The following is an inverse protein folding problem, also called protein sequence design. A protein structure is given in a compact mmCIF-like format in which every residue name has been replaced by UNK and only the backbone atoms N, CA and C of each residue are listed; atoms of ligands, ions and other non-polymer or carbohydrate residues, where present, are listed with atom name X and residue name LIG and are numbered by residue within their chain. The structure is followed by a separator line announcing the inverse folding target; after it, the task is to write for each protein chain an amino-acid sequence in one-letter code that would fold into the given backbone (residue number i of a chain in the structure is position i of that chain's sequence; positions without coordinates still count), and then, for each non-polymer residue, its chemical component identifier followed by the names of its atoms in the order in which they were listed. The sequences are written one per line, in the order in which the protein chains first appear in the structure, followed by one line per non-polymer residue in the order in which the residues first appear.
data_IF_881056116385
#
_entry.id   IF_881056116385
#
_cell.length_a   1.000
_cell.length_b   1.000
_cell.length_c   1.000
_cell.angle_alpha   90.00
_cell.angle_beta   90.00
_cell.angle_gamma   90.00
#
_symmetry.space_group_name_H-M   'P 1'
#
loop_
_entity.id
_entity.type
_entity.pdbx_description
1 polymer ?
#
# COMPACT_ATOMS: atom_id res chain seq x y z
N UNK A 1 -8.10 29.34 -10.61
CA UNK A 1 -8.51 27.63 -10.93
C UNK A 1 -7.28 27.29 -10.50
N UNK A 2 -6.97 26.51 -9.30
CA UNK A 2 -5.95 25.30 -9.15
C UNK A 2 -5.79 24.34 -10.33
N UNK A 3 -4.11 24.36 -10.68
CA UNK A 3 -3.90 23.50 -11.66
C UNK A 3 -4.12 22.01 -11.11
N UNK A 4 -5.21 21.17 -11.83
CA UNK A 4 -5.61 19.73 -11.73
C UNK A 4 -4.15 19.01 -11.84
N UNK A 5 -3.92 17.71 -10.91
CA UNK A 5 -3.14 17.08 -10.83
C UNK A 5 -3.43 15.87 -11.89
N UNK A 6 -2.19 15.70 -12.82
CA UNK A 6 -2.15 14.78 -13.66
C UNK A 6 -2.26 13.45 -13.22
N UNK A 7 -2.74 12.49 -13.58
CA UNK A 7 -2.46 11.00 -12.90
C UNK A 7 -2.62 9.89 -14.32
N UNK A 8 -1.60 9.13 -14.53
CA UNK A 8 -1.72 7.98 -15.36
C UNK A 8 -2.09 6.86 -14.59
N UNK A 9 -2.75 5.88 -14.86
CA UNK A 9 -2.55 4.67 -14.02
C UNK A 9 -2.05 2.97 -15.22
N UNK A 10 -1.57 2.42 -14.37
CA UNK A 10 -0.88 1.47 -15.10
C UNK A 10 -1.69 -0.16 -14.38
N UNK A 11 -2.53 -0.92 -15.58
CA UNK A 11 -2.50 -1.96 -15.31
C UNK A 11 -3.75 -2.19 -15.41
N UNK A 12 -4.61 -1.70 -15.84
CA UNK A 12 -6.14 -1.12 -16.25
C UNK A 12 -6.96 -2.66 -16.01
N UNK A 13 -6.92 -3.46 -16.48
CA UNK A 13 -7.24 -4.89 -16.38
C UNK A 13 -7.51 -5.20 -14.70
N UNK A 14 -6.39 -4.81 -13.91
CA UNK A 14 -6.37 -5.12 -12.59
C UNK A 14 -8.23 -3.95 -11.81
N UNK A 15 -7.69 -5.41 -10.78
CA UNK A 15 -8.83 -5.37 -9.62
C UNK A 15 -8.74 -3.27 -9.03
N UNK A 16 -7.58 -3.35 -8.63
CA UNK A 16 -7.38 -2.19 -8.06
C UNK A 16 -7.48 -0.66 -8.91
N UNK A 17 -6.97 -1.23 -9.95
CA UNK A 17 -7.15 0.11 -10.89
C UNK A 17 -8.61 1.14 -11.36
N UNK A 18 -9.20 -0.27 -11.46
CA UNK A 18 -11.16 0.46 -11.39
C UNK A 18 -11.22 0.88 -10.43
N UNK A 19 -10.66 0.78 -9.36
CA UNK A 19 -11.30 1.75 -7.94
C UNK A 19 -10.23 3.00 -8.04
N UNK A 20 -9.12 3.12 -8.51
CA UNK A 20 -8.63 4.01 -8.19
C UNK A 20 -9.15 4.97 -9.41
N UNK A 21 -9.81 4.95 -10.61
CA UNK A 21 -9.90 5.61 -11.46
C UNK A 21 -11.05 5.87 -11.22
N UNK A 22 -12.08 5.53 -10.45
CA UNK A 22 -13.41 5.74 -9.94
C UNK A 22 -13.17 6.67 -8.77
N UNK A 23 -11.86 7.01 -8.18
CA UNK A 23 -11.28 7.93 -6.93
C UNK A 23 -10.94 8.85 -7.35
N UNK A 24 -10.29 8.50 -8.43
CA UNK A 24 -9.28 10.15 -9.13
C UNK A 24 -10.52 10.71 -9.64
N UNK A 25 -11.91 10.15 -10.19
CA UNK A 25 -13.07 10.92 -11.19
C UNK A 25 -13.54 11.79 -9.72
N UNK A 26 -13.99 11.16 -8.74
CA UNK A 26 -14.77 11.68 -7.40
C UNK A 26 -13.73 13.14 -7.00
N UNK A 27 -12.31 13.16 -7.29
CA UNK A 27 -11.50 14.24 -7.24
C UNK A 27 -11.77 15.52 -8.07
N UNK A 28 -12.11 17.03 -8.01
CA UNK A 28 -12.37 17.67 -8.67
C UNK A 28 -10.85 18.37 -9.05
N UNK A 29 -9.38 18.08 -8.14
CA UNK A 29 -8.48 18.58 -8.59
C UNK A 29 -7.36 17.25 -9.12
N UNK A 30 -8.05 16.41 -9.45
CA UNK A 30 -7.30 15.78 -10.35
C UNK A 30 -7.95 15.41 -11.45
N UNK A 31 -6.99 14.60 -12.94
CA UNK A 31 -7.62 14.14 -13.78
C UNK A 31 -6.75 13.12 -14.15
N UNK A 32 -7.58 12.20 -15.11
CA UNK A 32 -6.60 10.99 -15.41
C UNK A 32 -6.41 11.05 -16.59
N UNK A 33 -5.18 11.03 -17.40
CA UNK A 33 -4.03 11.43 -18.36
C UNK A 33 -3.61 10.57 -18.85
N UNK A 34 -4.01 9.31 -18.67
CA UNK A 34 -2.99 8.35 -19.22
C UNK A 34 -3.30 6.80 -18.37
N UNK A 35 -3.26 5.69 -19.39
CA UNK A 35 -3.97 4.57 -18.86
C UNK A 35 -2.98 3.26 -19.62
N UNK A 36 -2.92 2.09 -19.09
CA UNK A 36 -2.00 1.13 -19.81
C UNK A 36 -2.54 -0.23 -19.23
N UNK A 37 -2.04 -1.19 -20.10
CA UNK A 37 -2.67 -2.56 -19.96
C UNK A 37 -1.23 -3.52 -20.82
N UNK A 38 -0.62 -4.26 -20.46
CA UNK A 38 -0.16 -4.93 -20.81
C UNK A 38 0.02 -5.32 -22.77
N UNK A 39 1.44 -5.51 -23.27
CA UNK A 39 0.77 -5.67 -24.63
C UNK A 39 -0.05 -6.99 -25.19
N UNK A 40 -0.62 -6.88 -25.91
CA UNK A 40 -1.50 -7.81 -26.61
C UNK A 40 -3.00 -7.93 -25.98
N UNK A 41 -3.16 -7.16 -24.66
CA UNK A 41 -4.38 -7.26 -24.18
C UNK A 41 -5.60 -6.62 -25.23
N UNK A 42 -7.05 -7.67 -25.40
CA UNK A 42 -7.81 -7.13 -25.83
C UNK A 42 -8.34 -5.77 -25.53
N UNK A 43 -8.10 -4.80 -24.46
CA UNK A 43 -8.06 -3.79 -24.08
C UNK A 43 -7.55 -2.41 -24.43
N UNK A 44 -6.51 -2.42 -25.06
CA UNK A 44 -5.67 -1.44 -26.26
C UNK A 44 -6.58 -0.81 -26.69
N UNK A 45 -6.85 0.47 -26.77
CA UNK A 45 -7.34 1.63 -27.61
C UNK A 45 -9.19 1.81 -26.68
N UNK A 46 -9.23 0.34 -26.03
CA UNK A 46 -10.95 1.38 -25.38
C UNK A 46 -10.80 2.21 -24.12
N UNK A 47 -12.09 2.89 -24.20
CA UNK A 47 -11.71 3.93 -22.67
C UNK A 47 -11.29 3.08 -21.99
N UNK A 48 -10.24 3.63 -20.80
CA UNK A 48 -9.93 3.18 -19.65
C UNK A 48 -11.44 3.10 -18.41
N UNK A 49 -12.15 4.43 -18.65
CA UNK A 49 -13.04 4.94 -18.02
C UNK A 49 -14.28 4.23 -18.26
N UNK A 50 -14.81 3.75 -19.29
CA UNK A 50 -15.94 3.09 -20.03
C UNK A 50 -15.69 1.51 -19.23
N UNK A 51 -14.30 0.58 -19.53
CA UNK A 51 -13.71 -0.44 -19.22
C UNK A 51 -13.64 -1.19 -17.68
N UNK A 52 -13.59 0.56 -17.51
CA UNK A 52 -14.15 -0.14 -15.48
C UNK A 52 -15.15 0.48 -14.95
N UNK A 53 -16.20 0.98 -15.32
CA UNK A 53 -17.28 1.81 -14.98
C UNK A 53 -16.99 2.89 -14.73
N UNK A 54 -15.88 3.48 -14.39
CA UNK A 54 -16.08 5.48 -14.06
C UNK A 54 -17.19 5.63 -15.29
N UNK A 55 -17.29 5.53 -16.09
CA UNK A 55 -17.53 6.13 -17.47
C UNK A 55 -16.84 6.78 -18.52
N UNK A 56 -16.99 7.80 -19.20
CA UNK A 56 -16.04 7.97 -20.09
C UNK A 56 -14.96 9.20 -19.52
N UNK A 57 -13.98 8.83 -20.28
CA UNK A 57 -12.83 9.67 -19.78
C UNK A 57 -12.02 10.11 -20.70
N UNK A 58 -12.44 9.51 -21.76
CA UNK A 58 -11.80 9.78 -23.41
C UNK A 58 -9.38 9.94 -23.15
N UNK A 59 -9.67 8.78 -22.15
CA UNK A 59 -7.94 8.08 -22.14
C UNK A 59 -8.44 6.62 -22.96
N UNK A 60 -7.54 6.61 -24.04
CA UNK A 60 -7.19 5.25 -24.17
C UNK A 60 -6.36 4.50 -23.67
N UNK A 61 -6.57 3.16 -23.29
CA UNK A 61 -5.75 2.80 -23.21
C UNK A 61 -4.42 2.35 -23.81
N UNK A 62 -3.11 2.50 -23.42
CA UNK A 62 -2.40 2.01 -24.14
C UNK A 62 -1.28 0.67 -23.80
N UNK A 63 -0.50 0.60 -24.70
CA UNK A 63 0.68 -0.41 -24.46
C UNK A 63 1.16 -0.86 -23.81
N UNK A 64 1.85 0.64 -23.47
CA UNK A 64 2.86 0.97 -23.06
C UNK A 64 2.95 2.16 -22.22
N UNK A 65 3.57 2.43 -21.21
CA UNK A 65 3.65 3.40 -20.13
C UNK A 65 4.35 5.09 -20.95
N UNK A 66 5.30 4.64 -22.10
CA UNK A 66 5.39 5.49 -23.18
C UNK A 66 4.89 5.94 -23.59
N UNK A 67 4.10 5.10 -24.44
CA UNK A 67 2.75 5.91 -25.44
C UNK A 67 1.47 6.20 -24.46
N UNK A 68 1.52 5.97 -23.18
CA UNK A 68 0.69 6.55 -22.68
C UNK A 68 1.19 8.50 -22.43
N UNK A 69 2.57 8.66 -22.04
CA UNK A 69 3.04 9.68 -21.44
C UNK A 69 3.50 10.97 -22.94
N UNK A 70 3.64 9.44 -24.27
CA UNK A 70 3.99 10.75 -24.89
C UNK A 70 2.51 11.41 -25.79
N UNK A 71 1.34 10.66 -25.33
CA UNK A 71 0.13 10.96 -25.94
C UNK A 71 -0.33 11.91 -25.02
N UNK A 72 -0.09 12.18 -23.36
CA UNK A 72 -0.39 12.98 -22.93
C UNK A 72 0.76 13.22 -21.71
N UNK A 73 1.48 14.24 -20.97
CA UNK A 73 2.02 14.39 -20.19
C UNK A 73 0.91 14.18 -18.75
N UNK A 74 1.55 13.12 -17.85
CA UNK A 74 1.30 12.71 -16.36
C UNK A 74 2.15 13.90 -15.34
N UNK A 75 1.65 14.16 -14.01
CA UNK A 75 2.18 14.34 -13.04
C UNK A 75 2.72 13.44 -12.04
N UNK A 76 2.24 12.24 -12.15
CA UNK A 76 2.27 11.40 -11.68
C UNK A 76 1.84 9.63 -11.83
N UNK A 77 2.50 8.62 -11.72
CA UNK A 77 1.79 7.37 -12.16
C UNK A 77 1.57 6.47 -11.40
N UNK A 78 0.71 5.94 -11.09
CA UNK A 78 0.03 4.99 -10.23
C UNK A 78 0.02 3.73 -10.71
N UNK A 79 1.03 2.60 -9.93
CA UNK A 79 1.05 0.90 -10.73
C UNK A 79 0.46 0.35 -9.65
N UNK A 80 -0.18 -0.59 -9.95
CA UNK A 80 -0.55 -1.80 -9.31
C UNK A 80 -0.47 -2.93 -10.20
N UNK A 81 0.60 -3.40 -10.63
CA UNK A 81 1.12 -3.96 -11.83
C UNK A 81 1.59 -5.50 -10.99
N UNK A 82 3.15 -5.90 -11.79
CA UNK A 82 3.76 -6.86 -11.17
C UNK A 82 5.28 -6.42 -10.97
N UNK A 83 5.69 -7.28 -9.82
CA UNK A 83 7.29 -5.98 -10.11
C UNK A 83 7.95 -6.26 -11.04
N UNK A 84 8.36 -7.05 -11.77
CA UNK A 84 9.19 -6.65 -13.48
C UNK A 84 8.94 -5.80 -14.23
N UNK A 85 7.21 -5.74 -14.23
CA UNK A 85 6.74 -3.94 -15.02
C UNK A 85 6.62 -2.53 -13.92
N UNK A 86 6.41 -3.18 -12.56
CA UNK A 86 6.80 -1.97 -11.66
C UNK A 86 8.00 -1.29 -11.94
N UNK A 87 9.53 -2.18 -12.55
CA UNK A 87 10.51 -1.88 -12.67
C UNK A 87 11.14 -0.86 -13.67
N UNK A 88 10.41 -1.73 -15.00
CA UNK A 88 10.11 -0.89 -15.91
C UNK A 88 9.49 0.39 -15.91
N UNK A 89 8.49 0.48 -15.17
CA UNK A 89 7.88 1.75 -15.60
C UNK A 89 8.52 2.47 -14.59
N UNK A 90 9.62 2.54 -13.58
CA UNK A 90 10.10 3.29 -12.74
C UNK A 90 11.29 3.95 -13.67
N UNK A 91 11.89 3.25 -14.94
CA UNK A 91 12.94 3.04 -15.46
C UNK A 91 12.40 4.27 -16.69
N UNK A 92 11.23 4.42 -16.96
CA UNK A 92 10.03 5.43 -17.68
C UNK A 92 9.68 6.31 -17.04
N UNK A 93 9.63 6.42 -15.91
CA UNK A 93 9.22 7.86 -15.21
C UNK A 93 10.44 8.41 -15.11
N UNK A 94 11.41 8.39 -14.57
CA UNK A 94 12.96 8.43 -14.35
C UNK A 94 13.10 9.15 -15.08
N UNK A 95 13.33 8.40 -16.80
CA UNK A 95 13.76 8.73 -18.12
C UNK A 95 12.95 10.14 -18.20
N UNK A 96 11.14 10.31 -17.52
CA UNK A 96 10.33 11.48 -18.31
C UNK A 96 9.91 12.06 -17.04
N UNK A 97 10.76 12.12 -16.11
CA UNK A 97 10.97 13.28 -14.79
C UNK A 97 9.59 13.29 -14.16
N UNK A 98 8.75 12.09 -13.71
CA UNK A 98 7.37 11.68 -13.47
C UNK A 98 7.47 11.30 -12.50
N UNK A 99 6.70 11.73 -11.18
CA UNK A 99 6.35 10.89 -10.00
C UNK A 99 5.67 9.53 -10.19
N UNK A 100 6.29 8.54 -9.19
CA UNK A 100 6.00 7.36 -9.49
C UNK A 100 5.18 6.58 -7.88
N UNK A 101 4.30 6.20 -8.10
CA UNK A 101 4.03 5.63 -6.42
C UNK A 101 3.23 4.18 -6.84
N UNK A 102 4.20 2.94 -6.09
CA UNK A 102 3.80 1.46 -6.64
C UNK A 102 3.13 1.16 -5.52
N UNK A 103 2.17 0.46 -5.44
CA UNK A 103 0.91 -0.09 -4.80
C UNK A 103 1.65 -1.89 -4.97
N UNK A 104 2.21 -2.18 -5.68
CA UNK A 104 2.98 -3.55 -6.39
C UNK A 104 3.18 -3.86 -5.15
N UNK A 105 3.24 -5.69 -5.34
CA UNK A 105 3.57 -6.39 -4.03
C UNK A 105 4.40 -7.35 -4.66
N UNK A 106 5.70 -8.04 -3.37
CA UNK A 106 5.73 -9.34 -4.22
C UNK A 106 7.73 -8.93 -4.43
N UNK A 107 8.26 -7.89 -4.59
CA UNK A 107 9.51 -7.35 -4.66
C UNK A 107 10.48 -8.45 -3.90
N UNK A 108 11.68 -8.80 -4.67
CA UNK A 108 12.58 -9.22 -3.93
C UNK A 108 13.42 -8.19 -3.25
N UNK A 109 14.61 -8.42 -2.44
CA UNK A 109 14.99 -7.42 -1.72
C UNK A 109 16.40 -6.75 -2.67
N UNK A 110 16.50 -7.26 -4.01
CA UNK A 110 17.42 -6.77 -4.79
C UNK A 110 16.20 -6.11 -5.38
N UNK A 111 15.09 -6.42 -6.38
CA UNK A 111 14.49 -5.17 -7.27
C UNK A 111 13.95 -4.16 -5.94
N UNK A 112 13.44 -4.28 -4.97
CA UNK A 112 13.31 -3.31 -4.13
C UNK A 112 14.30 -2.29 -4.41
N UNK A 113 15.80 -2.33 -3.58
CA UNK A 113 16.75 -2.04 -4.04
C UNK A 113 17.24 -0.88 -5.70
N UNK A 114 16.78 -2.15 -6.51
CA UNK A 114 16.95 -1.16 -7.97
C UNK A 114 15.94 -0.58 -7.70
N UNK A 115 14.50 -0.64 -7.70
CA UNK A 115 13.17 0.43 -7.72
C UNK A 115 14.26 1.83 -6.55
N UNK A 116 14.13 1.43 -5.54
CA UNK A 116 14.41 2.61 -4.78
C UNK A 116 15.56 3.60 -5.27
N UNK A 117 16.40 2.82 -5.88
CA UNK A 117 17.35 3.55 -6.70
C UNK A 117 17.19 4.82 -7.61
N UNK A 118 16.03 4.98 -7.95
CA UNK A 118 14.87 6.50 -9.07
C UNK A 118 14.79 6.74 -8.16
N UNK A 119 14.77 6.69 -7.14
CA UNK A 119 14.24 8.01 -5.93
C UNK A 119 15.31 9.05 -5.82
N UNK A 120 16.76 8.82 -6.60
CA UNK A 120 17.89 10.02 -6.85
C UNK A 120 17.29 10.59 -7.91
N UNK A 121 16.62 10.52 -8.85
CA UNK A 121 16.02 11.41 -10.27
C UNK A 121 14.22 11.64 -10.10
N UNK A 122 13.91 10.87 -9.14
CA UNK A 122 12.18 11.30 -9.45
C UNK A 122 11.44 11.21 -7.53
N UNK A 123 10.29 12.04 -7.51
CA UNK A 123 9.46 11.59 -6.16
C UNK A 123 8.95 9.75 -6.42
N UNK A 124 9.51 9.11 -5.99
CA UNK A 124 9.02 7.43 -5.56
C UNK A 124 8.16 7.07 -4.35
N UNK A 125 7.08 6.94 -4.71
CA UNK A 125 6.24 6.25 -3.37
C UNK A 125 6.06 4.99 -3.19
N UNK A 126 7.16 4.26 -2.29
CA UNK A 126 6.57 2.57 -2.38
C UNK A 126 5.61 2.39 -0.77
N UNK A 127 4.73 1.75 -1.39
CA UNK A 127 3.67 1.36 -0.18
C UNK A 127 3.39 0.06 -0.24
N UNK A 128 3.01 -1.36 0.63
CA UNK A 128 2.98 -2.51 0.19
C UNK A 128 1.50 -2.88 0.56
N UNK A 129 0.55 -1.81 1.54
CA UNK A 129 -0.80 -1.13 1.91
C UNK A 129 -0.36 0.50 1.89
N UNK A 130 -1.20 0.90 0.77
CA UNK A 130 -2.07 2.09 0.77
C UNK A 130 -3.19 2.93 1.58
N UNK A 131 -4.07 1.43 2.68
CA UNK A 131 -4.89 2.28 3.47
C UNK A 131 -4.35 2.99 4.47
N UNK A 132 -5.25 4.31 4.38
CA UNK A 132 -5.02 5.37 5.35
C UNK A 132 -4.71 4.98 6.93
N UNK A 133 -6.21 3.93 7.24
CA UNK A 133 -6.30 3.93 8.67
C UNK A 133 -5.57 2.25 8.77
N UNK A 134 -4.58 2.05 8.04
CA UNK A 134 -3.93 1.08 8.38
C UNK A 134 -2.48 1.59 8.52
N UNK A 135 -1.96 2.20 8.11
CA UNK A 135 -0.99 3.22 8.33
C UNK A 135 -0.97 4.28 9.75
N UNK A 136 -2.02 5.04 9.76
CA UNK A 136 -1.81 5.28 10.58
C UNK A 136 -2.49 4.15 12.19
N UNK A 137 -3.22 2.71 12.32
CA UNK A 137 -2.48 2.24 13.09
C UNK A 137 -1.11 1.76 12.92
N UNK A 138 -0.14 1.65 11.77
CA UNK A 138 1.24 1.06 12.21
C UNK A 138 1.88 2.08 12.99
N UNK A 139 1.59 3.79 13.18
CA UNK A 139 2.25 4.72 13.97
C UNK A 139 1.65 4.50 15.30
N UNK A 140 0.24 4.06 15.70
CA UNK A 140 0.03 4.19 16.57
C UNK A 140 0.28 2.92 17.76
N UNK A 141 0.33 1.78 17.20
CA UNK A 141 0.92 0.55 17.53
C UNK A 141 2.57 1.00 17.92
N UNK A 142 3.30 1.64 16.99
CA UNK A 142 4.64 1.80 17.55
C UNK A 142 4.74 2.55 18.80
N UNK A 143 3.71 4.07 18.63
CA UNK A 143 3.72 4.64 19.95
C UNK A 143 3.19 3.79 21.47
N UNK A 144 2.39 3.33 21.36
CA UNK A 144 1.47 2.49 22.16
C UNK A 144 2.32 1.37 23.04
N UNK A 145 3.26 0.39 21.99
CA UNK A 145 4.15 0.01 22.13
C UNK A 145 5.35 0.40 22.94
N UNK A 146 6.04 1.61 22.91
CA UNK A 146 6.76 2.15 23.65
C UNK A 146 6.20 2.49 24.38
N UNK A 147 5.14 3.43 24.81
CA UNK A 147 4.32 4.13 25.93
C UNK A 147 4.64 2.95 26.85
N UNK A 148 3.98 1.35 26.90
CA UNK A 148 3.51 0.62 27.62
C UNK A 148 4.35 -0.25 27.73
N UNK A 149 5.46 -0.07 26.96
CA UNK A 149 7.19 -1.30 27.40
C UNK A 149 6.58 -2.60 27.66
N UNK A 150 7.47 -3.23 27.91
CA UNK A 150 7.63 -5.15 28.00
C UNK A 150 6.64 -5.34 29.28
N UNK A 151 6.23 -4.17 29.64
CA UNK A 151 4.77 -4.93 31.04
C UNK A 151 3.81 -5.48 30.34
N UNK A 152 3.87 -4.87 29.00
CA UNK A 152 2.42 -5.43 28.28
C UNK A 152 2.65 -5.98 27.27
N UNK A 153 1.95 -7.42 27.48
CA UNK A 153 2.38 -8.44 26.53
C UNK A 153 1.69 -8.21 25.12
N UNK A 154 2.53 -8.37 23.77
CA UNK A 154 1.65 -7.97 22.66
C UNK A 154 0.96 -9.39 21.44
N UNK A 155 0.25 -9.26 21.14
CA UNK A 155 -0.55 -10.04 20.61
C UNK A 155 -0.96 -9.41 19.36
N UNK A 156 -0.85 -10.02 18.03
CA UNK A 156 -1.49 -9.38 17.11
C UNK A 156 -2.63 -10.27 16.13
N UNK A 157 -3.71 -10.15 15.70
CA UNK A 157 -4.70 -11.10 15.28
C UNK A 157 -5.18 -10.90 14.15
N UNK A 158 -5.35 -11.71 12.70
CA UNK A 158 -5.56 -10.96 11.41
C UNK A 158 -6.66 -11.84 10.98
N UNK A 159 -7.49 -11.33 10.37
CA UNK A 159 -8.60 -12.12 9.71
C UNK A 159 -9.11 -11.65 8.03
N UNK A 160 -8.85 -12.23 7.26
CA UNK A 160 -8.90 -12.51 6.04
C UNK A 160 -9.51 -13.27 5.44
N UNK A 161 -10.25 -13.19 3.94
CA UNK A 161 -11.16 -14.01 3.25
C UNK A 161 -10.75 -15.42 3.25
N UNK A 162 -11.13 -16.49 2.86
CA UNK A 162 -10.73 -17.74 2.93
C UNK A 162 -9.87 -18.36 1.88
N UNK A 163 -9.83 -16.96 0.66
CA UNK A 163 -8.87 -17.80 -0.59
C UNK A 163 -7.81 -16.64 -0.49
N UNK A 164 -7.39 -15.94 1.26
CA UNK A 164 -6.04 -15.40 0.89
C UNK A 164 -4.68 -16.65 1.48
N UNK A 165 -3.80 -16.44 0.14
CA UNK A 165 -2.70 -17.53 0.44
C UNK A 165 -1.47 -17.48 1.71
N UNK A 166 -0.83 -16.34 1.49
CA UNK A 166 -0.09 -16.03 2.32
C UNK A 166 -0.68 -16.01 4.23
N UNK A 167 -0.23 -16.23 5.10
CA UNK A 167 -0.34 -16.67 6.66
C UNK A 167 1.25 -16.24 7.24
N UNK A 168 1.07 -15.40 8.09
CA UNK A 168 0.48 -13.86 8.23
C UNK A 168 0.40 -13.58 6.79
N UNK A 169 -0.67 -11.75 6.93
CA UNK A 169 -0.60 -11.24 6.26
C UNK A 169 0.38 -10.34 6.03
N UNK A 170 0.93 -9.94 4.90
CA UNK A 170 2.21 -8.32 5.22
C UNK A 170 1.80 -7.36 6.03
N UNK A 171 0.49 -7.22 6.22
CA UNK A 171 0.07 -5.99 7.18
C UNK A 171 0.15 -6.53 8.61
N UNK A 172 0.02 -7.84 9.17
CA UNK A 172 -0.10 -8.40 10.38
C UNK A 172 1.69 -7.98 10.92
N UNK A 173 2.37 -9.16 9.61
CA UNK A 173 3.67 -9.29 10.27
C UNK A 173 4.63 -7.38 10.24
N UNK A 174 3.81 -6.66 9.53
CA UNK A 174 4.16 -5.06 9.79
C UNK A 174 3.60 -4.39 11.21
N UNK A 175 2.78 -4.99 11.48
CA UNK A 175 1.76 -4.68 13.29
C UNK A 175 3.04 -4.75 14.16
N UNK A 176 3.47 -6.51 14.24
CA UNK A 176 4.12 -6.75 14.81
C UNK A 176 5.47 -6.26 14.95
N UNK A 177 6.08 -5.61 13.45
CA UNK A 177 7.39 -5.27 13.61
C UNK A 177 7.32 -3.89 14.09
N UNK A 178 6.02 -3.05 13.96
CA UNK A 178 5.75 -1.69 14.88
C UNK A 178 5.75 -2.23 16.08
N UNK A 179 5.22 -3.05 17.26
CA UNK A 179 5.00 -3.11 18.07
C UNK A 179 6.55 -3.64 18.89
N UNK A 180 7.30 -4.46 17.58
CA UNK A 180 8.56 -4.85 18.00
C UNK A 180 9.56 -3.72 18.55
N UNK A 181 9.20 -2.62 17.57
CA UNK A 181 10.07 -1.38 17.56
C UNK A 181 9.93 -0.47 18.93
N UNK A 182 8.80 -0.33 19.43
CA UNK A 182 8.36 0.11 20.38
C UNK A 182 8.53 -0.54 21.64
N UNK A 183 8.62 -1.48 21.94
CA UNK A 183 9.18 -2.69 22.68
C UNK A 183 10.49 -2.71 23.18
N UNK A 184 11.48 -2.58 21.82
CA UNK A 184 12.56 -2.91 21.91
C UNK A 184 13.12 -4.61 21.78
N UNK A 185 12.54 -4.83 20.56
CA UNK A 185 12.04 -6.49 20.37
C UNK A 185 13.06 -6.69 18.76
N UNK A 186 13.58 -7.76 18.66
CA UNK A 186 13.78 -7.84 17.42
C UNK A 186 12.80 -9.24 17.01
N UNK A 187 12.77 -9.56 15.53
CA UNK A 187 11.95 -10.33 15.19
C UNK A 187 12.09 -11.80 15.11
N UNK A 188 13.22 -12.43 16.15
CA UNK A 188 13.27 -13.70 16.80
C UNK A 188 12.52 -13.63 17.56
N UNK A 189 11.84 -12.65 18.47
CA UNK A 189 10.88 -12.67 19.74
C UNK A 189 9.32 -12.86 18.47
N UNK A 190 8.88 -13.15 17.32
CA UNK A 190 7.82 -13.64 17.04
C UNK A 190 7.09 -15.21 17.27
N UNK A 191 5.83 -15.25 17.30
CA UNK A 191 5.26 -16.44 17.52
C UNK A 191 4.36 -16.41 16.67
N UNK A 192 4.35 -17.43 15.93
CA UNK A 192 3.63 -17.49 14.89
C UNK A 192 2.11 -18.21 14.95
N UNK A 193 2.20 -19.13 15.92
CA UNK A 193 1.22 -19.88 16.08
C UNK A 193 1.52 -21.18 17.71
N UNK A 194 0.60 -21.08 18.42
CA UNK A 194 0.71 -21.81 19.72
C UNK A 194 -0.20 -23.18 19.49
N UNK A 195 0.10 -24.24 19.87
CA UNK A 195 -0.92 -25.05 19.50
C UNK A 195 -0.28 -26.42 20.54
N UNK A 196 -1.11 -27.21 21.11
CA UNK A 196 -0.98 -28.13 22.19
C UNK A 196 -0.33 -27.26 23.48
N UNK A 197 0.34 -28.67 24.58
CA UNK A 197 0.72 -28.04 25.54
C UNK A 197 2.01 -27.63 25.07
N UNK A 198 2.45 -25.93 25.27
CA UNK A 198 3.49 -24.99 25.29
C UNK A 198 3.83 -24.40 26.22
N UNK A 199 3.98 -25.07 27.69
CA UNK A 199 3.26 -24.19 28.96
C UNK A 199 2.85 -22.79 28.70
N UNK A 200 3.31 -21.74 29.49
CA UNK A 200 3.63 -20.59 29.51
C UNK A 200 3.65 -19.68 29.19
N UNK A 201 3.10 -18.88 28.76
CA UNK A 201 3.70 -17.28 27.73
C UNK A 201 4.96 -16.94 27.77
N UNK A 202 5.64 -17.14 26.86
CA UNK A 202 6.97 -16.43 26.98
C UNK A 202 7.39 -15.13 27.24
N UNK A 203 7.68 -14.40 28.17
CA UNK A 203 8.18 -13.08 28.22
C UNK A 203 8.94 -12.73 26.88
N UNK A 204 8.59 -11.42 26.66
CA UNK A 204 9.32 -10.78 25.08
C UNK A 204 8.77 -11.35 24.17
N UNK A 205 8.13 -11.92 24.07
CA UNK A 205 7.35 -12.26 22.15
C UNK A 205 6.60 -11.68 21.81
N UNK A 206 5.71 -11.77 20.64
CA UNK A 206 4.81 -10.69 20.23
C UNK A 206 4.17 -11.98 19.48
N UNK A 207 3.13 -12.27 19.73
CA UNK A 207 2.59 -13.85 19.78
C UNK A 207 2.04 -12.93 17.49
N UNK A 208 1.42 -13.89 17.14
CA UNK A 208 0.63 -13.41 15.52
C UNK A 208 -0.01 -14.39 15.24
N UNK A 209 -1.23 -14.20 15.23
CA UNK A 209 -2.67 -15.39 15.07
C UNK A 209 -2.92 -14.98 13.47
N UNK A 210 -3.51 -15.90 12.75
CA UNK A 210 -4.15 -16.05 11.52
C UNK A 210 -5.46 -16.36 11.44
N UNK A 211 -6.52 -15.83 11.07
CA UNK A 211 -8.01 -16.38 10.67
C UNK A 211 -8.51 -16.07 9.32
N UNK A 212 -9.12 -17.02 8.73
CA UNK A 212 -9.57 -17.39 7.64
C UNK A 212 -10.54 -17.60 7.24
N UNK A 213 -12.06 -16.75 6.55
CA UNK A 213 -12.80 -17.36 6.76
C UNK A 213 -13.92 -16.29 5.84
N UNK A 214 -15.26 -16.39 4.84
CA UNK A 214 -15.93 -15.27 4.31
C UNK A 214 -15.38 -14.83 2.80
N UNK A 215 -15.53 -13.93 3.09
CA UNK A 215 -15.49 -12.61 2.15
C UNK A 215 -14.40 -11.50 2.75
N UNK A 216 -14.00 -11.68 3.93
CA UNK A 216 -13.32 -10.55 5.06
C UNK A 216 -11.96 -9.78 4.23
N UNK A 217 -12.34 -8.61 3.86
CA UNK A 217 -11.72 -7.65 3.20
C UNK A 217 -10.08 -7.81 3.67
N UNK A 218 -9.81 -7.39 5.38
CA UNK A 218 -8.95 -7.63 6.19
C UNK A 218 -9.35 -6.72 7.39
N UNK A 219 -8.88 -7.84 8.71
CA UNK A 219 -9.24 -6.95 10.28
C UNK A 219 -7.59 -7.28 10.77
N UNK A 220 -7.34 -6.57 11.91
CA UNK A 220 -6.58 -7.10 11.89
C UNK A 220 -6.12 -5.88 13.41
N UNK A 221 -5.97 -6.80 14.28
CA UNK A 221 -6.53 -6.37 16.14
C UNK A 221 -5.14 -6.22 16.96
N UNK A 222 -4.30 -5.45 17.02
CA UNK A 222 -3.39 -5.53 18.35
C UNK A 222 -3.85 -5.30 19.54
N UNK A 223 -3.23 -6.34 20.07
CA UNK A 223 -3.87 -6.26 22.25
C UNK A 223 -2.24 -6.12 22.33
N UNK A 224 -2.45 -5.03 23.53
CA UNK A 224 -1.40 -4.95 24.64
C UNK A 224 -2.16 -4.97 25.95
N UNK A 225 -1.86 -6.23 26.72
CA UNK A 225 -2.66 -7.07 27.70
C UNK A 225 -0.90 -6.90 28.73
N UNK A 226 -1.79 -6.99 30.11
CA UNK A 226 -1.20 -6.59 31.41
C UNK A 226 -2.34 -7.25 32.40
N UNK A 227 -2.05 -7.47 33.55
CA UNK A 227 -3.01 -7.63 34.66
C UNK A 227 -3.43 -6.62 35.33
N UNK A 228 -4.83 -7.50 34.84
CA UNK A 228 -6.54 -6.43 34.96
C UNK A 228 -6.74 -5.47 33.75
N UNK A 229 -6.53 -5.12 32.94
CA UNK A 229 -6.26 -4.19 31.89
C UNK A 229 -5.62 -4.89 30.47
N UNK A 230 -6.42 -4.58 29.15
CA UNK A 230 -5.78 -4.49 28.12
C UNK A 230 -6.19 -3.24 27.27
N UNK A 231 -5.50 -2.82 25.94
CA UNK A 231 -5.88 -2.19 25.18
C UNK A 231 -5.66 -2.78 24.03
N UNK A 232 -6.68 -2.42 23.17
CA UNK A 232 -7.08 -2.94 21.90
C UNK A 232 -7.15 -1.94 20.66
N UNK A 233 -6.31 -2.18 19.83
CA UNK A 233 -5.88 -1.59 18.22
C UNK A 233 -6.60 -2.31 17.24
N UNK A 234 -7.55 -2.05 16.31
CA UNK A 234 -8.18 -2.08 15.90
C UNK A 234 -8.30 -1.56 14.06
N UNK A 235 -8.19 -2.21 13.39
CA UNK A 235 -8.81 -1.64 11.59
C UNK A 235 -9.65 -2.83 11.00
N UNK A 236 -10.86 -2.59 10.44
CA UNK A 236 -11.20 -3.55 9.77
C UNK A 236 -11.83 -2.97 8.31
N UNK A 237 -11.09 -3.50 7.41
CA UNK A 237 -11.53 -3.41 6.07
C UNK A 237 -12.87 -3.56 5.49
N UNK A 238 -13.73 -2.86 5.26
CA UNK A 238 -14.93 -3.32 4.81
C UNK A 238 -15.35 -3.35 3.04
N UNK A 239 -14.47 -2.52 2.46
CA UNK A 239 -14.73 -2.14 0.74
C UNK A 239 -13.01 -2.16 0.78
N UNK A 240 -12.42 -2.24 -0.84
CA UNK A 240 -11.24 -2.17 -1.23
C UNK A 240 -10.86 -0.79 -1.89
N UNK A 241 -12.31 0.24 -1.56
CA UNK A 241 -11.87 1.49 -1.99
C UNK A 241 -10.99 2.14 -0.85
N UNK A 242 -10.44 1.67 -0.08
CA UNK A 242 -9.72 2.51 1.16
C UNK A 242 -8.41 2.47 0.45
N UNK A 243 -7.86 1.53 0.13
CA UNK A 243 -6.64 1.44 -0.55
C UNK A 243 -6.82 2.21 -1.91
N UNK A 244 -7.57 2.40 -2.56
CA UNK A 244 -7.31 3.35 -4.14
C UNK A 244 -7.51 4.53 -4.04
N UNK A 245 -8.64 5.13 -2.39
CA UNK A 245 -8.73 6.58 -2.28
C UNK A 245 -7.01 6.76 -1.70
N UNK A 246 -6.47 5.56 -1.01
CA UNK A 246 -5.14 6.24 -0.53
C UNK A 246 -4.07 6.47 -1.27
N UNK A 247 -4.10 5.30 -2.57
CA UNK A 247 -3.26 5.74 -3.37
C UNK A 247 -3.60 6.71 -4.09
N UNK A 248 -4.56 7.12 -4.35
CA UNK A 248 -5.03 8.53 -4.74
C UNK A 248 -4.19 9.58 -4.13
N UNK A 249 -4.57 9.66 -2.81
CA UNK A 249 -4.15 10.72 -1.86
C UNK A 249 -2.65 10.92 -2.21
N UNK A 250 -1.80 9.60 -2.18
CA UNK A 250 -0.67 9.24 -2.38
C UNK A 250 -0.29 9.97 -3.64
N UNK A 251 -0.86 10.17 -4.56
CA UNK A 251 -0.43 10.57 -5.86
C UNK A 251 -0.85 11.99 -5.63
N UNK A 252 -1.84 12.33 -4.94
CA UNK A 252 -1.92 13.98 -5.27
C UNK A 252 -0.68 14.97 -4.09
N UNK A 253 -0.43 13.83 -3.05
CA UNK A 253 0.86 14.30 -2.33
C UNK A 253 2.29 14.24 -2.71
N UNK A 254 2.18 13.33 -3.38
CA UNK A 254 3.75 13.22 -4.53
C UNK A 254 3.82 14.29 -5.46
N UNK A 255 2.58 14.83 -5.68
CA UNK A 255 2.93 15.45 -7.39
C UNK A 255 4.06 17.27 -6.59
N UNK A 256 4.03 17.17 -5.25
CA UNK A 256 4.63 18.32 -4.59
C UNK A 256 5.99 18.25 -4.49
N UNK A 257 5.93 16.63 -4.43
CA UNK A 257 7.58 16.32 -3.59
C UNK A 257 8.95 16.51 -4.54
N UNK A 258 10.08 17.14 -3.57
CA UNK A 258 11.10 16.71 -4.61
C UNK A 258 11.48 15.13 -4.86
N UNK A 259 12.76 14.76 -5.83
CA UNK A 259 12.97 13.45 -6.03
C UNK A 259 13.52 12.85 -4.16
N UNK A 260 13.16 11.37 -3.81
CA UNK A 260 13.13 11.21 -3.02
C UNK A 260 12.21 9.50 -2.62
N UNK A 261 12.47 9.26 -2.19
CA UNK A 261 11.95 8.03 -1.30
C UNK A 261 11.14 8.14 -0.53
N UNK A 262 9.51 7.96 -0.91
CA UNK A 262 8.86 8.09 0.35
C UNK A 262 8.07 7.14 0.69
N UNK A 263 7.44 6.92 1.90
CA UNK A 263 6.12 6.11 1.92
C UNK A 263 5.09 6.72 2.58
N UNK A 264 3.91 5.79 2.76
CA UNK A 264 2.64 6.72 3.38
C UNK A 264 2.40 7.24 4.52
N UNK A 265 3.81 7.17 5.53
CA UNK A 265 3.99 7.45 6.77
C UNK A 265 4.33 9.27 6.25
N UNK A 266 4.83 9.47 5.50
CA UNK A 266 5.90 10.96 4.85
C UNK A 266 4.12 11.60 4.23
N UNK A 267 3.33 10.74 3.64
CA UNK A 267 2.27 11.17 3.11
C UNK A 267 1.08 11.61 4.26
N UNK A 268 1.23 10.79 5.64
CA UNK A 268 0.12 11.10 6.73
C UNK A 268 0.92 12.22 7.56
N UNK A 269 2.60 12.72 7.10
CA UNK A 269 3.04 13.35 7.91
C UNK A 269 3.44 13.32 9.48
N UNK A 270 3.55 11.45 9.57
CA UNK A 270 4.10 10.91 10.53
C UNK A 270 5.67 11.28 10.93
N UNK A 271 6.31 11.15 9.40
CA UNK A 271 7.71 11.67 9.58
C UNK A 271 7.53 13.48 9.10
N UNK A 272 8.56 13.88 10.29
CA UNK A 272 8.71 14.77 9.68
C UNK A 272 10.12 15.11 9.01
N UNK A 273 10.42 16.05 7.78
CA UNK A 273 11.59 16.33 7.30
C UNK A 273 12.96 16.95 7.84
#
# INVERSE_FOLDING_TARGET
MSRQVRIAVCGVGGRMVSQILNAVRAEDDLIVTGATERPGSLQIGLDAGILTGAGPLEVPICSSLEAALDRAHADVVIDFTAAAASLHHADVCAARKVGLVVGTTGFSADEKAKLASHAAQIPLLMAPNMSVGVNVLFQLVTECAAALGKAYECEVVELHHRMKKDAPSGTALRLAEAAARGQGLLPESFVYARHGDVGPRQQNTIGIQTLRGGDVVGEHTVYFIADGERLELTHRATSRDNFARGAVRAGRWLQGQKPGLYDMQDVLGFRRP
#
